data_IF_118773258653
#
_entry.id   IF_118773258653
#
_cell.length_a   1.000
_cell.length_b   1.000
_cell.length_c   1.000
_cell.angle_alpha   90.00
_cell.angle_beta   90.00
_cell.angle_gamma   90.00
#
_symmetry.space_group_name_H-M   'P 1'
#
loop_
_entity.id
_entity.type
_entity.pdbx_description
1 polymer ?
#
# COMPACT_ATOMS: atom_id res chain seq x y z
N UNK A 1 -59.45 -0.09 -69.87
CA UNK A 1 -59.02 -1.80 -70.20
C UNK A 1 -58.12 -1.68 -68.88
N UNK A 2 -58.48 -2.93 -67.90
CA UNK A 2 -57.56 -3.87 -67.41
C UNK A 2 -56.71 -2.65 -65.95
N UNK A 3 -57.47 -2.58 -64.78
CA UNK A 3 -57.35 -3.54 -63.44
C UNK A 3 -55.72 -2.97 -62.78
N UNK A 4 -56.10 -3.12 -61.27
CA UNK A 4 -55.79 -3.39 -60.14
C UNK A 4 -55.46 -2.03 -58.46
N UNK A 5 -56.83 -2.23 -58.05
CA UNK A 5 -56.68 -2.96 -56.94
C UNK A 5 -55.81 -2.61 -56.02
N UNK A 6 -55.95 -1.84 -54.59
CA UNK A 6 -55.61 -1.62 -53.53
C UNK A 6 -54.09 -1.87 -52.80
N UNK A 7 -53.59 -1.33 -51.98
CA UNK A 7 -53.56 -1.53 -50.65
C UNK A 7 -52.81 -1.07 -49.63
N UNK A 8 -53.24 -0.61 -48.20
CA UNK A 8 -52.75 -0.36 -47.33
C UNK A 8 -52.31 1.16 -46.85
N UNK A 9 -52.75 2.08 -45.82
CA UNK A 9 -52.60 2.56 -44.63
C UNK A 9 -51.58 1.64 -43.60
N UNK A 10 -50.27 2.18 -43.17
CA UNK A 10 -49.61 1.65 -42.39
C UNK A 10 -48.67 2.81 -41.55
N UNK A 11 -49.38 3.08 -40.62
CA UNK A 11 -48.86 3.90 -39.60
C UNK A 11 -48.12 3.30 -38.30
N UNK A 12 -46.77 3.14 -38.40
CA UNK A 12 -45.91 2.32 -37.66
C UNK A 12 -45.21 3.26 -37.05
N UNK A 13 -45.57 3.88 -36.17
CA UNK A 13 -44.57 4.46 -34.93
C UNK A 13 -42.81 4.05 -35.39
N UNK A 14 -42.37 5.67 -35.54
CA UNK A 14 -40.27 5.80 -35.04
C UNK A 14 -40.18 5.42 -33.51
N UNK A 15 -39.94 4.32 -33.55
CA UNK A 15 -39.15 4.12 -32.05
C UNK A 15 -38.13 4.95 -31.92
N UNK A 16 -38.05 5.72 -31.10
CA UNK A 16 -37.25 6.23 -30.66
C UNK A 16 -35.63 5.36 -30.35
N UNK A 17 -34.71 4.98 -30.78
CA UNK A 17 -33.54 4.59 -30.12
C UNK A 17 -32.95 5.76 -29.42
N UNK A 18 -33.18 5.82 -28.09
CA UNK A 18 -32.49 6.38 -27.31
C UNK A 18 -31.67 5.46 -26.72
N UNK A 19 -30.29 5.97 -27.46
CA UNK A 19 -29.43 4.75 -26.83
C UNK A 19 -28.92 5.10 -25.69
N UNK A 20 -28.90 4.83 -24.77
CA UNK A 20 -28.57 5.03 -23.23
C UNK A 20 -27.07 4.42 -23.77
N UNK A 21 -25.54 5.31 -24.16
CA UNK A 21 -24.79 4.35 -23.95
C UNK A 21 -24.14 4.86 -22.73
N UNK A 22 -23.97 3.68 -22.47
CA UNK A 22 -22.90 2.87 -21.03
C UNK A 22 -21.72 3.47 -21.78
N UNK A 23 -21.21 4.80 -21.54
CA UNK A 23 -20.06 4.68 -21.16
C UNK A 23 -19.59 4.15 -20.07
N UNK A 24 -18.22 2.68 -20.29
CA UNK A 24 -17.86 2.48 -19.56
C UNK A 24 -16.54 2.98 -19.75
N UNK A 25 -16.33 4.09 -18.77
CA UNK A 25 -14.49 4.67 -19.04
C UNK A 25 -14.34 3.94 -18.18
N UNK A 26 -12.84 2.85 -18.97
CA UNK A 26 -12.05 2.37 -18.12
C UNK A 26 -11.45 3.38 -17.30
N UNK A 27 -12.21 3.22 -15.82
CA UNK A 27 -11.12 4.02 -14.57
C UNK A 27 -9.28 4.01 -15.25
N UNK A 28 -9.03 4.36 -15.58
CA UNK A 28 -7.54 4.78 -15.85
C UNK A 28 -7.13 5.96 -15.29
N UNK A 29 -7.27 5.40 -13.94
CA UNK A 29 -6.86 5.83 -12.87
C UNK A 29 -4.93 4.93 -12.67
N UNK A 30 -4.22 6.04 -11.82
CA UNK A 30 -3.08 5.09 -11.99
C UNK A 30 -3.42 3.69 -10.73
N UNK A 31 -3.31 2.72 -11.16
CA UNK A 31 -3.48 1.74 -10.47
C UNK A 31 -2.76 1.49 -8.69
N UNK A 32 -3.22 1.92 -7.74
CA UNK A 32 -2.12 2.11 -6.60
C UNK A 32 -2.27 0.23 -6.57
N UNK A 33 -0.57 0.44 -6.53
CA UNK A 33 -0.27 -1.12 -6.02
C UNK A 33 -0.98 -2.12 -4.89
N UNK A 34 -1.37 -2.99 -4.49
CA UNK A 34 -1.90 -3.15 -3.62
C UNK A 34 -0.90 -3.74 -2.25
N UNK A 35 -0.72 -3.72 -1.09
CA UNK A 35 0.70 -3.81 -0.34
C UNK A 35 -0.14 -5.49 -0.08
N UNK A 36 1.15 -6.21 -0.26
CA UNK A 36 0.79 -7.87 0.82
C UNK A 36 1.91 -7.78 1.80
N UNK A 37 0.85 -7.31 2.99
CA UNK A 37 1.18 -7.07 4.34
C UNK A 37 1.68 -8.53 4.68
N UNK A 38 1.14 -9.57 4.36
CA UNK A 38 1.86 -11.06 4.72
C UNK A 38 3.36 -11.55 4.47
N UNK A 39 3.27 -10.66 3.79
CA UNK A 39 5.19 -10.88 2.74
C UNK A 39 5.69 -9.83 3.33
N UNK A 40 5.82 -8.94 3.75
CA UNK A 40 6.55 -7.89 4.64
C UNK A 40 7.49 -8.00 5.76
N UNK A 41 8.54 -7.64 5.64
CA UNK A 41 9.96 -7.96 6.59
C UNK A 41 10.10 -6.32 6.44
N UNK A 42 10.55 -6.48 8.55
CA UNK A 42 11.40 -5.13 8.98
C UNK A 42 12.38 -5.53 8.46
N UNK A 43 12.96 -5.04 7.55
CA UNK A 43 14.71 -4.55 6.91
C UNK A 43 15.53 -3.38 7.82
N UNK A 44 16.75 -3.84 7.91
CA UNK A 44 17.61 -2.68 8.67
C UNK A 44 19.22 -2.96 8.82
N UNK A 45 19.54 -2.16 9.27
CA UNK A 45 21.07 -2.79 9.49
C UNK A 45 20.95 -3.91 10.97
N UNK A 46 19.99 -3.78 11.72
CA UNK A 46 20.14 -4.98 12.66
C UNK A 46 20.26 -6.48 12.50
N UNK A 47 19.28 -6.61 10.98
CA UNK A 47 19.33 -7.78 10.85
C UNK A 47 20.30 -7.62 9.39
N UNK A 48 20.81 -7.04 8.81
CA UNK A 48 22.11 -6.89 7.73
C UNK A 48 21.13 -6.89 6.45
N UNK A 49 19.97 -6.03 6.78
CA UNK A 49 19.05 -5.86 5.75
C UNK A 49 18.41 -7.29 5.02
N UNK A 50 18.25 -8.00 5.91
CA UNK A 50 18.06 -9.69 5.00
C UNK A 50 15.99 -10.01 5.48
N UNK A 51 15.79 -10.56 4.62
CA UNK A 51 14.52 -10.95 4.65
C UNK A 51 14.15 -12.29 5.45
N UNK A 52 14.81 -11.75 7.18
CA UNK A 52 14.95 -12.73 8.13
C UNK A 52 13.47 -12.99 8.33
N UNK A 53 12.70 -14.53 8.33
CA UNK A 53 11.68 -14.84 9.20
C UNK A 53 11.82 -14.67 10.69
N UNK A 54 12.69 -13.81 11.53
CA UNK A 54 11.81 -13.16 12.80
C UNK A 54 11.90 -11.96 12.69
N UNK A 55 12.05 -11.66 11.44
CA UNK A 55 11.55 -9.66 11.18
C UNK A 55 10.33 -10.00 10.09
N UNK A 56 9.95 -10.91 9.93
CA UNK A 56 8.72 -11.11 9.49
C UNK A 56 7.48 -10.53 10.06
N UNK A 57 6.39 -9.63 9.34
CA UNK A 57 5.13 -8.84 10.45
C UNK A 57 4.36 -10.15 10.13
N UNK A 58 3.73 -9.94 11.44
CA UNK A 58 2.73 -11.20 11.77
C UNK A 58 1.16 -10.41 12.17
N UNK A 59 0.38 -10.82 11.31
CA UNK A 59 -1.11 -10.44 11.61
C UNK A 59 -1.17 -10.69 13.36
N UNK A 60 -2.22 -8.86 14.04
CA UNK A 60 -2.67 -8.93 15.03
C UNK A 60 -4.00 -8.35 14.70
N UNK A 61 -4.11 -7.91 16.24
CA UNK A 61 -5.67 -7.66 16.10
C UNK A 61 -5.95 -5.90 15.51
N UNK A 62 -4.96 -5.11 15.49
CA UNK A 62 -4.93 -4.03 15.40
C UNK A 62 -3.43 -3.53 13.86
N UNK A 63 -3.91 -4.34 13.08
CA UNK A 63 -2.62 -4.40 11.83
C UNK A 63 -1.62 -5.57 11.65
N UNK A 64 -0.68 -5.42 11.39
CA UNK A 64 0.48 -6.04 11.23
C UNK A 64 1.63 -5.70 12.25
N UNK A 65 2.72 -6.64 13.00
CA UNK A 65 3.39 -6.27 13.70
C UNK A 65 4.84 -7.43 13.87
N UNK A 66 5.87 -6.62 14.07
CA UNK A 66 6.97 -7.57 14.30
C UNK A 66 7.24 -6.69 15.80
N UNK A 67 8.17 -7.14 16.62
CA UNK A 67 8.93 -7.01 17.62
C UNK A 67 10.47 -7.51 17.68
N UNK A 68 11.31 -6.13 17.94
CA UNK A 68 12.70 -6.31 17.53
C UNK A 68 13.27 -5.62 19.07
N UNK A 69 14.47 -6.81 19.51
CA UNK A 69 15.13 -6.26 20.86
C UNK A 69 16.48 -5.20 20.00
N UNK A 70 16.17 -3.99 20.87
CA UNK A 70 17.16 -2.65 20.28
C UNK A 70 18.03 -2.38 21.23
N UNK A 71 19.54 -1.96 21.29
CA UNK A 71 19.65 -1.16 21.90
C UNK A 71 20.50 -0.18 22.33
N UNK A 72 20.20 0.42 23.26
CA UNK A 72 20.25 2.16 23.14
C UNK A 72 21.78 2.36 23.30
N UNK A 73 22.47 2.50 22.00
CA UNK A 73 23.74 2.92 21.94
C UNK A 73 24.06 4.12 21.67
N UNK A 74 23.27 5.18 21.29
CA UNK A 74 22.99 6.58 20.98
C UNK A 74 23.07 6.83 19.42
N UNK A 75 23.30 5.52 18.59
CA UNK A 75 22.97 5.95 17.15
C UNK A 75 21.79 5.35 16.57
N UNK A 76 21.64 6.16 15.45
CA UNK A 76 20.00 5.64 14.92
C UNK A 76 20.05 4.47 13.99
N UNK A 77 19.17 3.54 13.97
CA UNK A 77 18.72 2.05 13.15
C UNK A 77 18.50 2.73 12.20
N UNK A 78 19.38 2.55 11.07
CA UNK A 78 18.38 2.43 9.63
C UNK A 78 17.61 1.34 9.11
N UNK A 79 16.62 1.55 8.44
CA UNK A 79 15.51 0.38 8.42
C UNK A 79 14.48 1.02 7.41
N UNK A 80 14.00 -0.27 6.60
CA UNK A 80 13.21 0.10 5.75
C UNK A 80 12.01 -1.23 5.53
N UNK A 81 10.76 -1.36 5.07
CA UNK A 81 9.75 -2.28 5.12
C UNK A 81 10.09 -3.26 3.30
N UNK A 82 10.20 -4.22 3.72
CA UNK A 82 9.96 -4.58 1.93
C UNK A 82 9.85 -6.23 2.06
N UNK A 83 9.37 -6.53 0.91
CA UNK A 83 8.94 -8.27 0.96
C UNK A 83 10.74 -8.59 0.32
N UNK A 84 10.85 -10.42 0.51
CA UNK A 84 12.11 -10.52 -0.16
C UNK A 84 12.57 -10.50 -1.00
N UNK A 85 12.28 -9.53 -2.17
CA UNK A 85 12.70 -9.80 -3.16
C UNK A 85 12.63 -8.11 -3.56
N UNK A 86 13.07 -7.15 -2.73
CA UNK A 86 12.61 -5.59 -2.96
C UNK A 86 11.84 -5.44 -3.79
N UNK A 87 10.77 -6.12 -4.25
CA UNK A 87 10.29 -5.43 -4.98
C UNK A 87 9.73 -3.82 -5.15
N UNK A 88 9.47 -3.02 -5.86
CA UNK A 88 9.31 -1.87 -6.02
C UNK A 88 8.16 -1.47 -5.30
N UNK A 89 7.44 -1.86 -5.54
CA UNK A 89 5.85 -1.74 -4.74
C UNK A 89 5.53 -2.06 -3.49
N UNK A 90 6.46 -2.86 -3.33
CA UNK A 90 6.51 -3.83 -1.87
C UNK A 90 7.58 -2.97 -1.22
N UNK A 91 8.32 -2.23 -1.51
CA UNK A 91 9.44 -1.47 -0.99
C UNK A 91 9.16 -0.33 0.07
N UNK A 92 9.00 -0.06 1.26
CA UNK A 92 8.38 0.96 1.75
C UNK A 92 9.09 1.83 2.58
N UNK A 93 9.07 3.24 2.69
CA UNK A 93 10.45 3.98 3.38
C UNK A 93 9.78 5.52 3.59
N UNK A 94 11.05 6.13 3.88
CA UNK A 94 10.81 7.54 4.45
C UNK A 94 10.56 8.34 2.93
N UNK A 95 9.72 9.37 3.06
CA UNK A 95 9.78 10.41 2.03
C UNK A 95 11.12 11.02 1.51
N UNK A 96 11.92 11.28 2.61
CA UNK A 96 13.43 11.68 2.06
C UNK A 96 14.18 10.97 3.27
N UNK A 97 15.34 10.87 3.03
CA UNK A 97 16.63 10.32 3.46
C UNK A 97 16.95 10.38 4.80
N UNK A 98 16.69 9.34 5.74
CA UNK A 98 16.98 9.64 7.22
C UNK A 98 15.68 9.89 8.12
N UNK A 99 14.49 9.97 7.68
CA UNK A 99 13.84 10.44 8.28
C UNK A 99 13.19 10.00 9.47
N UNK A 100 13.58 10.70 10.11
CA UNK A 100 12.89 10.17 11.90
C UNK A 100 11.65 9.39 12.31
N UNK A 101 11.80 8.41 13.04
CA UNK A 101 10.73 7.85 13.70
C UNK A 101 10.48 7.81 15.21
N UNK A 102 9.41 8.79 15.89
CA UNK A 102 9.32 9.33 16.83
C UNK A 102 8.72 8.02 17.66
N UNK A 103 8.84 7.94 18.52
CA UNK A 103 8.24 6.56 19.57
C UNK A 103 6.67 6.92 20.05
N UNK A 104 5.87 6.26 19.18
CA UNK A 104 4.38 6.54 19.62
C UNK A 104 4.42 7.51 18.54
N UNK A 105 4.77 7.88 17.69
CA UNK A 105 4.09 8.69 16.62
C UNK A 105 3.59 7.56 15.09
N UNK A 106 3.20 7.96 14.43
CA UNK A 106 2.78 8.00 13.01
C UNK A 106 3.53 8.73 12.01
N UNK A 107 4.21 7.36 11.48
CA UNK A 107 4.83 7.59 10.60
C UNK A 107 3.91 7.32 8.87
N UNK A 108 4.02 7.90 8.13
CA UNK A 108 3.39 7.87 6.37
C UNK A 108 4.64 7.26 5.48
N UNK A 109 4.93 6.18 4.91
CA UNK A 109 5.63 5.27 4.33
C UNK A 109 5.08 5.55 2.71
N UNK A 110 5.71 5.81 1.94
CA UNK A 110 5.66 5.82 0.58
C UNK A 110 6.33 4.28 -0.39
N UNK A 111 5.38 3.75 -0.93
CA UNK A 111 6.05 2.54 -0.96
C UNK A 111 6.26 2.35 -2.76
N UNK A 112 7.47 2.91 -2.79
CA UNK A 112 7.77 2.73 -4.52
C UNK A 112 9.56 2.74 -4.20
N UNK A 113 10.48 2.28 -5.58
CA UNK A 113 12.00 2.29 -5.49
C UNK A 113 12.70 3.53 -4.63
N UNK A 114 12.22 4.75 -5.13
CA UNK A 114 12.97 5.92 -4.70
C UNK A 114 12.79 6.09 -2.95
N UNK A 115 11.83 5.26 -2.20
CA UNK A 115 11.35 5.57 -1.01
C UNK A 115 12.78 5.25 -0.10
N UNK A 116 13.07 5.87 0.57
CA UNK A 116 14.38 6.00 1.52
C UNK A 116 13.93 5.63 2.82
N UNK A 117 15.27 5.21 3.31
CA UNK A 117 15.85 5.03 4.86
C UNK A 117 15.30 5.54 5.63
N UNK A 118 14.65 4.92 7.05
CA UNK A 118 13.90 5.13 7.69
C UNK A 118 14.98 5.34 8.92
N UNK A 119 15.08 6.37 10.06
CA UNK A 119 15.64 6.03 11.60
C UNK A 119 14.80 6.19 13.02
N UNK A 120 15.20 5.27 13.71
CA UNK A 120 14.51 5.07 15.30
C UNK A 120 16.19 4.86 15.65
N UNK A 121 16.11 5.67 17.10
CA UNK A 121 17.14 5.85 17.92
C UNK A 121 16.42 5.59 18.97
N UNK A 122 16.70 4.35 19.58
CA UNK A 122 15.81 3.88 20.59
C UNK A 122 16.44 4.73 22.26
N UNK A 123 15.89 5.06 22.91
CA UNK A 123 16.02 6.01 24.13
C UNK A 123 16.74 4.84 25.12
N UNK A 124 16.18 3.58 25.23
CA UNK A 124 16.81 2.72 26.28
C UNK A 124 16.97 1.22 25.66
N UNK A 125 17.52 0.13 25.77
CA UNK A 125 17.89 -1.25 25.54
C UNK A 125 16.66 -1.33 25.74
N UNK A 126 16.12 -2.53 24.68
CA UNK A 126 14.73 -3.23 25.32
C UNK A 126 14.06 -3.54 24.06
N UNK A 127 12.58 -4.33 24.42
CA UNK A 127 11.87 -4.67 22.98
C UNK A 127 11.12 -2.97 22.46
N UNK A 128 11.24 -3.46 21.48
CA UNK A 128 10.33 -1.98 20.60
C UNK A 128 9.35 -3.38 19.13
N UNK A 129 8.11 -2.95 19.58
CA UNK A 129 7.03 -3.10 18.31
C UNK A 129 7.11 -1.88 17.41
N UNK A 130 6.89 -2.36 16.06
CA UNK A 130 6.84 -1.81 14.81
C UNK A 130 5.44 -2.37 14.44
N UNK A 131 4.76 -1.36 14.19
CA UNK A 131 3.09 -2.07 13.77
C UNK A 131 2.95 -0.89 12.82
N UNK A 132 2.45 -1.55 11.71
CA UNK A 132 2.28 -1.40 10.55
C UNK A 132 0.41 -1.88 9.94
N UNK A 133 -0.12 -0.98 9.18
CA UNK A 133 -1.17 -0.53 8.99
C UNK A 133 -1.71 0.01 7.41
N UNK A 134 -2.80 -0.53 6.68
CA UNK A 134 -2.67 0.16 5.59
C UNK A 134 -3.02 2.06 5.86
N UNK A 135 -3.11 2.61 4.66
CA UNK A 135 -2.88 4.04 5.11
C UNK A 135 -3.94 4.34 3.89
N UNK A 136 -3.91 6.14 3.63
CA UNK A 136 -4.44 6.53 2.05
C UNK A 136 -3.55 6.45 1.02
N UNK A 137 -4.07 5.82 -0.52
CA UNK A 137 -3.24 6.10 -1.54
C UNK A 137 -2.52 5.50 -1.78
N UNK A 138 -2.42 4.11 -1.04
CA UNK A 138 -1.18 2.68 -1.04
C UNK A 138 -0.08 3.32 0.09
N UNK A 139 -0.62 4.25 0.65
CA UNK A 139 0.86 4.67 1.88
C UNK A 139 0.75 3.40 3.10
N UNK A 140 1.32 3.58 3.58
CA UNK A 140 1.55 2.53 4.63
C UNK A 140 2.07 3.59 6.12
N UNK A 141 0.96 3.28 7.74
CA UNK A 141 1.13 3.83 8.78
C UNK A 141 2.18 3.11 9.62
N UNK A 142 3.19 3.54 10.08
CA UNK A 142 4.34 2.96 10.89
C UNK A 142 4.07 3.89 12.02
N UNK A 143 4.26 3.16 13.36
CA UNK A 143 4.22 3.06 14.96
C UNK A 143 5.33 2.21 15.18
N UNK A 144 5.93 2.99 16.19
CA UNK A 144 7.09 1.95 17.22
C UNK A 144 6.78 2.50 18.57
N UNK A 145 6.50 1.52 18.96
CA UNK A 145 6.05 1.79 20.81
C UNK A 145 7.17 0.41 20.94
N UNK A 146 7.27 1.35 22.49
CA UNK A 146 8.17 0.19 23.45
C UNK A 146 7.33 -0.95 24.31
N UNK A 147 7.77 -2.01 24.43
CA UNK A 147 6.50 -2.99 25.40
C UNK A 147 7.19 -3.15 26.33
#
# INVERSE_FOLDING_TARGET
MKKLISILSFCILLSACSSSGSFNIPEIGPSVPRIHFENMFLRGVFNWWEADPNYKFKRANSGWIVDVELIADGQPYDFRLSDDKWTPSQSCGGKYKGQPVMLAANVYLICEQASENLQFTPSSTGTYRFAINPASAGEIVLTVSKL
#
